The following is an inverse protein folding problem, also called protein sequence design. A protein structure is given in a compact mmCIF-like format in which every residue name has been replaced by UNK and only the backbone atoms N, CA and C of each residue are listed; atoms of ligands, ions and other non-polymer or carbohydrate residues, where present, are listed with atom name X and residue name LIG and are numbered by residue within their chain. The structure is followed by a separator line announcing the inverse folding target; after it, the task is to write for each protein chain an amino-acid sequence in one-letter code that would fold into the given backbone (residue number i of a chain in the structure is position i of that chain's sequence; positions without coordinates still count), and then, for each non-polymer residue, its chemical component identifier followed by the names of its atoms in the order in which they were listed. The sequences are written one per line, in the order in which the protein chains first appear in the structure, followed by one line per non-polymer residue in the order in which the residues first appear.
data_IF_278987367228
#
_entry.id   IF_278987367228
#
_cell.length_a   1.000
_cell.length_b   1.000
_cell.length_c   1.000
_cell.angle_alpha   90.00
_cell.angle_beta   90.00
_cell.angle_gamma   90.00
#
_symmetry.space_group_name_H-M   'P 1'
#
loop_
_entity.id
_entity.type
_entity.pdbx_description
1 polymer ?
#
# COMPACT_ATOMS: atom_id res chain seq x y z
N UNK A 1 -4.99 -5.59 18.13
CA UNK A 1 -4.38 -4.23 17.50
C UNK A 1 -3.07 -4.80 17.22
N UNK A 2 -3.16 -4.65 16.00
CA UNK A 2 -1.77 -4.50 15.04
C UNK A 2 -0.64 -3.23 15.52
N UNK A 3 0.31 -3.39 16.04
CA UNK A 3 1.23 -2.09 16.59
C UNK A 3 1.66 -1.54 15.43
N UNK A 4 1.67 -0.21 15.05
CA UNK A 4 2.44 0.67 13.58
C UNK A 4 3.72 0.16 13.81
N UNK A 5 3.78 -0.79 12.49
CA UNK A 5 5.23 -1.10 12.54
C UNK A 5 6.30 -0.27 11.61
N UNK A 6 5.71 1.02 11.40
CA UNK A 6 5.96 2.05 10.85
C UNK A 6 6.63 3.18 11.98
N UNK A 7 8.36 3.39 12.20
CA UNK A 7 8.67 4.39 13.54
C UNK A 7 8.92 5.19 12.98
N UNK A 8 8.89 6.02 11.79
CA UNK A 8 8.65 7.27 11.24
C UNK A 8 7.63 7.75 10.51
N UNK A 9 6.65 7.10 11.20
CA UNK A 9 5.03 7.67 10.83
C UNK A 9 4.42 7.51 12.37
N UNK A 10 3.79 8.37 12.31
CA UNK A 10 3.33 8.96 13.54
C UNK A 10 1.85 7.64 13.38
N UNK A 11 1.63 7.27 15.06
CA UNK A 11 0.33 6.50 15.04
C UNK A 11 -0.75 6.72 14.45
N UNK A 12 -1.80 8.10 14.58
CA UNK A 12 -2.10 8.81 13.83
C UNK A 12 -2.19 8.42 12.59
N UNK A 13 -1.12 9.08 11.88
CA UNK A 13 -1.44 8.77 10.16
C UNK A 13 -1.54 7.24 10.14
N UNK A 14 -0.91 6.25 10.56
CA UNK A 14 -0.85 5.20 10.43
C UNK A 14 -2.74 4.46 10.50
N UNK A 15 -3.16 4.82 11.98
CA UNK A 15 -4.46 4.38 11.67
C UNK A 15 -5.03 4.91 10.86
N UNK A 16 -4.74 6.39 10.44
CA UNK A 16 -6.04 7.12 9.11
C UNK A 16 -5.79 6.23 7.94
N UNK A 17 -4.75 5.75 7.86
CA UNK A 17 -3.90 4.67 6.40
C UNK A 17 -4.49 3.73 6.05
N UNK A 18 -4.31 2.95 7.32
CA UNK A 18 -5.44 1.54 7.55
C UNK A 18 -6.53 1.74 7.26
N UNK A 19 -7.39 2.24 7.72
CA UNK A 19 -8.42 2.28 7.79
C UNK A 19 -9.33 2.99 6.64
N UNK A 20 -8.23 3.90 6.19
CA UNK A 20 -8.84 5.05 4.74
C UNK A 20 -9.47 3.94 4.07
N UNK A 21 -10.73 4.56 3.22
CA UNK A 21 -11.28 4.32 1.82
C UNK A 21 -10.50 3.65 0.77
N UNK A 22 -9.95 2.88 0.48
CA UNK A 22 -9.14 2.39 -0.41
C UNK A 22 -10.03 2.33 -2.00
N UNK A 23 -9.32 2.78 -2.47
CA UNK A 23 -9.79 2.74 -3.95
C UNK A 23 -9.43 1.59 -5.44
N UNK A 24 -10.09 1.07 -5.86
CA UNK A 24 -9.57 -0.13 -6.83
C UNK A 24 -8.92 0.67 -7.74
N UNK A 25 -7.41 -0.03 -8.74
CA UNK A 25 -6.96 1.28 -9.65
C UNK A 25 -8.32 0.63 -10.59
N UNK A 26 -8.34 1.35 -11.78
CA UNK A 26 -9.18 1.83 -13.36
C UNK A 26 -8.83 0.49 -14.03
N UNK A 27 -7.51 0.01 -13.81
CA UNK A 27 -6.79 -1.17 -14.88
C UNK A 27 -7.41 -2.45 -14.22
N UNK A 28 -7.96 -2.56 -13.04
CA UNK A 28 -7.84 -4.08 -12.43
C UNK A 28 -8.77 -4.42 -13.25
N UNK A 29 -8.51 -5.74 -13.71
CA UNK A 29 -9.63 -6.83 -14.36
C UNK A 29 -9.80 -7.14 -13.24
N UNK A 30 -11.15 -7.62 -13.92
CA UNK A 30 -12.39 -7.80 -12.73
C UNK A 30 -11.86 -9.78 -11.86
N UNK A 31 -11.23 -10.18 -11.83
CA UNK A 31 -10.41 -11.44 -11.55
C UNK A 31 -10.02 -11.60 -10.10
N UNK A 32 -10.54 -10.50 -9.66
CA UNK A 32 -10.95 -10.90 -7.95
C UNK A 32 -9.09 -10.44 -7.46
N UNK A 33 -8.37 -10.04 -8.28
CA UNK A 33 -7.29 -9.74 -7.19
C UNK A 33 -6.83 -8.30 -7.54
N UNK A 34 -7.25 -7.37 -6.38
CA UNK A 34 -7.18 -5.86 -6.80
C UNK A 34 -6.48 -5.16 -5.45
N UNK A 35 -5.03 -5.24 -5.65
CA UNK A 35 -3.69 -4.02 -4.88
C UNK A 35 -5.12 -3.02 -5.01
N UNK A 36 -5.68 -2.29 -4.05
CA UNK A 36 -6.41 -1.20 -3.90
C UNK A 36 -5.50 -0.04 -2.80
N UNK A 37 -5.28 1.24 -3.24
CA UNK A 37 -5.02 2.71 -2.77
C UNK A 37 -5.66 3.70 -1.70
N UNK A 38 -4.88 3.82 -1.38
CA UNK A 38 -5.49 5.11 -0.12
C UNK A 38 -4.08 6.06 -0.22
N UNK A 39 -4.11 7.36 0.39
CA UNK A 39 -3.50 8.36 0.01
C UNK A 39 -3.86 9.50 1.79
N UNK A 40 -3.02 9.77 2.80
CA UNK A 40 -3.67 11.14 3.41
C UNK A 40 -2.10 11.58 3.79
N UNK A 41 -1.50 12.51 4.20
CA UNK A 41 -1.62 13.46 4.86
C UNK A 41 0.28 13.46 4.31
N UNK A 42 0.36 12.99 3.01
CA UNK A 42 1.64 12.84 2.03
C UNK A 42 2.25 11.23 2.28
N UNK A 43 1.20 9.96 2.53
CA UNK A 43 1.70 8.93 2.51
C UNK A 43 0.69 8.36 1.70
N UNK A 44 1.49 7.18 1.09
CA UNK A 44 0.29 6.37 -0.03
C UNK A 44 0.00 5.07 0.90
N UNK A 45 -0.75 4.06 1.15
CA UNK A 45 -1.13 2.73 1.55
C UNK A 45 -1.62 2.45 0.43
N UNK A 46 -1.14 0.38 0.44
CA UNK A 46 -1.53 0.11 -0.50
C UNK A 46 -2.09 -1.03 0.19
N UNK A 47 -2.80 -2.14 -0.21
CA UNK A 47 -3.93 -3.27 0.73
C UNK A 47 -4.49 -3.89 -0.33
N UNK A 48 -4.43 -5.60 -0.46
CA UNK A 48 -4.64 -6.72 -0.51
C UNK A 48 -6.12 -6.88 -0.63
N UNK A 49 -6.77 -6.71 -1.21
CA UNK A 49 -8.38 -6.80 -1.10
C UNK A 49 -8.44 -8.14 -1.11
N UNK A 50 -7.58 -8.95 -0.95
CA UNK A 50 -8.11 -10.68 -1.11
C UNK A 50 -8.15 -11.22 0.29
N UNK A 51 -7.92 -10.66 0.92
CA UNK A 51 -7.01 -10.46 2.20
C UNK A 51 -8.69 -10.33 3.23
N UNK A 52 -9.05 -11.05 4.21
CA UNK A 52 -10.20 -10.39 5.14
C UNK A 52 -9.36 -8.79 6.10
N UNK A 53 -10.50 -8.25 6.56
CA UNK A 53 -10.08 -7.12 6.68
C UNK A 53 -9.21 -6.71 7.74
N UNK A 54 -8.71 -8.00 9.06
CA UNK A 54 -7.71 -8.33 9.92
C UNK A 54 -6.25 -8.05 9.19
N UNK A 55 -5.93 -9.45 8.43
CA UNK A 55 -5.16 -9.66 7.95
C UNK A 55 -4.57 -8.39 6.60
N UNK A 56 -5.57 -7.78 5.86
CA UNK A 56 -5.79 -6.33 5.27
C UNK A 56 -4.95 -5.51 5.68
N UNK A 57 -5.36 -5.30 6.65
CA UNK A 57 -5.19 -3.96 7.82
C UNK A 57 -3.34 -4.16 8.38
N UNK A 58 -3.30 -5.64 9.04
CA UNK A 58 -1.80 -5.45 9.65
C UNK A 58 -0.68 -6.16 8.28
N UNK A 59 -1.22 -6.07 7.07
CA UNK A 59 -0.32 -6.36 5.95
C UNK A 59 -0.54 -5.04 4.72
N UNK A 60 -0.89 -3.61 5.60
CA UNK A 60 -1.08 -2.56 5.02
C UNK A 60 0.63 -2.09 4.43
N UNK A 61 1.05 -1.99 3.33
CA UNK A 61 1.92 -1.21 2.90
C UNK A 61 2.09 0.43 2.89
N UNK A 62 2.86 1.35 4.00
CA UNK A 62 2.76 2.59 3.47
C UNK A 62 4.22 3.40 2.77
N UNK A 63 3.78 3.88 2.19
CA UNK A 63 5.32 4.46 1.46
C UNK A 63 4.83 6.14 1.48
N UNK A 64 6.21 6.78 1.59
CA UNK A 64 5.99 8.50 0.70
C UNK A 64 6.07 8.58 -0.54
N UNK A 65 5.85 9.72 -1.05
CA UNK A 65 5.59 9.63 -2.40
C UNK A 65 7.36 9.43 -3.41
N UNK A 66 8.01 10.06 -2.34
CA UNK A 66 9.65 9.87 -3.03
C UNK A 66 10.13 8.21 -2.92
N UNK A 67 9.79 7.73 -1.91
CA UNK A 67 9.80 6.05 -1.82
C UNK A 67 9.10 5.06 -3.16
N UNK A 68 7.65 5.28 -3.05
CA UNK A 68 7.20 4.76 -4.42
C UNK A 68 7.30 5.34 -5.59
N UNK A 69 8.05 6.22 -6.03
CA UNK A 69 8.70 6.71 -7.30
C UNK A 69 9.96 6.06 -6.94
N UNK A 70 11.12 6.23 -6.53
CA UNK A 70 12.16 5.46 -6.39
C UNK A 70 11.82 3.97 -6.89
N UNK A 71 10.96 3.30 -6.17
CA UNK A 71 10.05 1.80 -6.52
C UNK A 71 10.21 1.64 -7.89
N UNK A 72 9.24 2.46 -8.34
CA UNK A 72 8.47 2.51 -9.76
C UNK A 72 9.39 2.78 -11.03
N UNK A 73 10.31 3.84 -10.68
CA UNK A 73 11.21 3.87 -11.62
C UNK A 73 12.53 2.66 -11.32
N UNK A 74 13.12 2.35 -10.08
CA UNK A 74 13.53 0.92 -10.31
C UNK A 74 12.90 -0.27 -10.84
N UNK A 75 11.50 -0.62 -10.82
CA UNK A 75 11.18 -1.43 -11.28
C UNK A 75 11.16 -1.15 -13.17
N UNK A 76 10.57 0.00 -13.41
CA UNK A 76 10.71 0.26 -15.03
C UNK A 76 12.11 -0.31 -15.28
N UNK A 77 13.02 0.07 -14.41
CA UNK A 77 14.38 -0.43 -15.25
C UNK A 77 15.03 -1.79 -14.90
N UNK A 78 13.75 -2.62 -14.87
CA UNK A 78 13.97 -4.11 -14.99
C UNK A 78 14.98 -4.66 -13.65
N UNK A 79 14.69 -3.60 -12.26
CA UNK A 79 15.58 -4.12 -11.36
C UNK A 79 15.17 -5.60 -10.29
N UNK A 80 13.64 -5.67 -10.75
CA UNK A 80 13.18 -6.76 -10.07
C UNK A 80 12.38 -7.39 -11.18
N UNK A 81 12.80 -7.99 -12.65
CA UNK A 81 12.54 -8.91 -13.58
C UNK A 81 12.85 -10.47 -13.18
N UNK A 82 14.15 -10.70 -12.36
CA UNK A 82 15.01 -11.82 -11.70
C UNK A 82 13.85 -12.32 -10.92
N UNK A 83 13.53 -11.60 -10.08
CA UNK A 83 12.13 -11.97 -9.03
C UNK A 83 11.09 -12.89 -9.14
N UNK A 84 10.75 -13.52 -10.47
CA UNK A 84 9.77 -13.89 -11.05
C UNK A 84 9.90 -15.59 -11.47
#
# INVERSE_FOLDING_TARGET
MSSNPYHDIPDEVYEQLVHAEHAAPAASTGNGACITVASTDGYISFQDSKLDDNDRQARTQIYTPAELAAFVADAKAGRYDHLI
#
